data_IF_960955833534
#
_entry.id   IF_960955833534
#
_cell.length_a   1.000
_cell.length_b   1.000
_cell.length_c   1.000
_cell.angle_alpha   90.00
_cell.angle_beta   90.00
_cell.angle_gamma   90.00
#
_symmetry.space_group_name_H-M   'P 1'
#
loop_
_entity.id
_entity.type
_entity.pdbx_description
1 polymer ?
#
# COMPACT_ATOMS: atom_id res chain seq x y z
N UNK A 1 8.79 -7.25 -29.80
CA UNK A 1 7.81 -7.99 -28.52
C UNK A 1 7.09 -9.19 -29.18
N UNK A 2 7.22 -9.84 -28.53
CA UNK A 2 6.57 -10.74 -28.87
C UNK A 2 5.06 -11.31 -28.44
N UNK A 3 3.83 -11.72 -28.56
CA UNK A 3 2.32 -11.57 -28.17
C UNK A 3 2.39 -12.43 -26.61
N UNK A 4 3.54 -13.99 -26.34
CA UNK A 4 3.09 -14.05 -25.29
C UNK A 4 3.76 -13.49 -24.15
N UNK A 5 5.30 -12.29 -24.51
CA UNK A 5 5.69 -10.92 -23.75
C UNK A 5 4.60 -10.41 -23.16
N UNK A 6 3.79 -9.74 -24.18
CA UNK A 6 2.65 -9.01 -23.96
C UNK A 6 1.38 -9.03 -23.03
N UNK A 7 0.98 -9.97 -23.15
CA UNK A 7 0.19 -10.88 -22.35
C UNK A 7 0.79 -11.12 -20.71
N UNK A 8 1.86 -11.72 -20.96
CA UNK A 8 2.33 -12.05 -19.75
C UNK A 8 2.43 -10.92 -18.67
N UNK A 9 2.81 -9.71 -19.28
CA UNK A 9 3.01 -8.10 -18.37
C UNK A 9 1.42 -7.81 -18.06
N UNK A 10 0.68 -8.21 -19.30
CA UNK A 10 -0.93 -7.59 -18.77
C UNK A 10 -1.32 -8.35 -17.44
N UNK A 11 -0.94 -9.50 -17.62
CA UNK A 11 -1.41 -10.36 -16.23
C UNK A 11 -0.36 -9.84 -15.14
N UNK A 12 0.55 -9.46 -15.33
CA UNK A 12 1.43 -9.00 -13.70
C UNK A 12 1.06 -7.53 -13.26
N UNK A 13 0.82 -6.80 -14.30
CA UNK A 13 0.12 -5.22 -14.42
C UNK A 13 -1.41 -5.54 -13.15
N UNK A 14 -2.71 -6.28 -13.97
CA UNK A 14 -3.74 -6.85 -13.86
C UNK A 14 -3.89 -7.18 -12.14
N UNK A 15 -2.84 -7.79 -11.47
CA UNK A 15 -2.16 -8.18 -9.90
C UNK A 15 -1.58 -7.43 -9.55
N UNK A 16 -0.85 -6.28 -9.98
CA UNK A 16 -0.60 -5.54 -9.12
C UNK A 16 -1.56 -4.73 -8.83
N UNK A 17 -2.43 -4.50 -9.54
CA UNK A 17 -3.37 -3.33 -9.34
C UNK A 17 -4.33 -4.19 -8.62
N UNK A 18 -4.90 -5.05 -8.56
CA UNK A 18 -5.86 -6.19 -8.00
C UNK A 18 -4.90 -5.82 -6.20
N UNK A 19 -3.71 -6.54 -6.19
CA UNK A 19 -2.69 -6.09 -4.57
C UNK A 19 -3.25 -4.70 -4.20
N UNK A 20 -2.82 -3.56 -4.73
CA UNK A 20 -3.29 -2.45 -4.71
C UNK A 20 -4.39 -1.86 -4.26
N UNK A 21 -5.57 -2.76 -4.83
CA UNK A 21 -7.28 -2.43 -4.01
C UNK A 21 -7.18 -3.40 -2.94
N UNK A 22 -6.59 -4.29 -2.78
CA UNK A 22 -6.71 -4.99 -1.43
C UNK A 22 -5.87 -4.21 -0.34
N UNK A 23 -4.87 -3.45 -0.62
CA UNK A 23 -4.29 -3.03 0.42
C UNK A 23 -5.27 -1.59 0.75
N UNK A 24 -5.97 -0.93 0.03
CA UNK A 24 -6.76 -0.08 0.11
C UNK A 24 -7.98 -0.50 0.81
N UNK A 25 -8.50 -1.04 0.95
CA UNK A 25 -9.77 -2.10 1.43
C UNK A 25 -9.56 -2.06 3.34
N UNK A 26 -8.60 -3.15 2.90
CA UNK A 26 -7.32 -3.53 4.20
C UNK A 26 -7.10 -1.82 5.20
N UNK A 27 -6.94 -1.41 4.62
CA UNK A 27 -6.47 -0.01 4.96
C UNK A 27 -7.69 0.97 5.67
N UNK A 28 -8.77 1.06 4.89
CA UNK A 28 -9.97 1.69 5.18
C UNK A 28 -10.24 0.65 6.16
N UNK A 29 -10.89 -0.49 6.27
CA UNK A 29 -11.00 -1.21 7.57
C UNK A 29 -10.64 -0.92 8.98
N UNK A 30 -9.10 -1.07 8.82
CA UNK A 30 -8.16 -0.59 9.80
C UNK A 30 -8.30 0.95 10.55
N UNK A 31 -9.09 1.34 9.55
CA UNK A 31 -8.86 2.97 9.97
C UNK A 31 -10.11 3.11 10.46
N UNK A 32 -11.36 2.49 10.41
CA UNK A 32 -12.64 2.17 10.66
C UNK A 32 -12.43 1.57 12.28
N UNK A 33 -11.85 0.56 12.51
CA UNK A 33 -11.98 0.03 13.56
C UNK A 33 -11.07 0.95 14.88
N UNK A 34 -10.07 0.94 14.30
CA UNK A 34 -9.30 1.93 15.05
C UNK A 34 -10.04 3.49 15.45
N UNK A 35 -10.89 4.28 14.79
CA UNK A 35 -11.92 5.11 15.05
C UNK A 35 -12.63 4.67 16.24
N UNK A 36 -14.15 3.48 15.35
CA UNK A 36 -14.74 3.19 16.64
C UNK A 36 -13.89 2.70 18.29
N UNK A 37 -13.26 2.19 17.77
CA UNK A 37 -12.50 1.91 19.74
C UNK A 37 -12.26 3.43 19.92
N UNK A 38 -11.87 4.46 19.76
CA UNK A 38 -10.84 5.36 19.90
C UNK A 38 -12.57 6.25 20.19
N UNK A 39 -13.39 6.01 19.49
CA UNK A 39 -15.19 6.46 20.15
C UNK A 39 -15.50 5.85 20.88
N UNK A 40 -15.52 4.39 21.32
CA UNK A 40 -15.95 4.04 22.82
C UNK A 40 -15.27 4.55 23.47
N UNK A 41 -13.82 4.00 23.74
CA UNK A 41 -13.22 4.70 25.09
C UNK A 41 -13.67 5.66 25.25
N UNK A 42 -13.84 7.02 24.12
CA UNK A 42 -14.22 8.67 24.32
C UNK A 42 -14.98 8.40 25.60
N UNK A 43 -15.99 7.90 25.05
CA UNK A 43 -17.38 7.77 25.49
C UNK A 43 -17.33 7.73 27.08
N UNK A 44 -16.11 6.49 27.08
CA UNK A 44 -16.26 5.99 28.57
C UNK A 44 -15.50 6.51 29.21
N UNK A 45 -14.75 7.88 28.71
CA UNK A 45 -13.82 8.56 29.35
C UNK A 45 -14.26 9.49 30.85
N UNK A 46 -13.88 9.19 32.20
CA UNK A 46 -14.63 9.83 33.09
C UNK A 46 -13.91 11.01 33.89
N UNK A 47 -12.97 11.40 32.78
CA UNK A 47 -12.04 12.64 33.24
C UNK A 47 -11.44 13.15 31.69
N UNK A 48 -10.75 14.87 31.88
CA UNK A 48 -10.58 14.97 30.83
C UNK A 48 -8.97 14.76 30.45
N UNK A 49 -8.39 14.34 31.49
CA UNK A 49 -7.07 13.36 31.11
C UNK A 49 -7.10 12.10 30.88
N UNK A 50 -8.04 11.37 31.03
CA UNK A 50 -8.34 10.08 30.27
C UNK A 50 -8.51 10.18 28.69
N UNK A 51 -9.81 11.02 28.11
CA UNK A 51 -9.87 11.64 27.17
C UNK A 51 -9.00 12.04 26.06
N UNK A 52 -7.44 13.00 26.70
CA UNK A 52 -6.64 12.84 26.13
C UNK A 52 -5.42 11.80 25.82
N UNK A 53 -5.50 11.03 26.67
CA UNK A 53 -4.97 9.41 26.60
C UNK A 53 -5.47 8.73 25.86
N UNK A 54 -6.76 8.62 25.13
CA UNK A 54 -7.27 7.90 24.24
C UNK A 54 -7.11 8.86 22.85
N UNK A 55 -6.79 9.69 22.97
CA UNK A 55 -7.16 10.67 21.49
C UNK A 55 -5.51 10.77 20.99
N UNK A 56 -4.33 10.31 22.36
CA UNK A 56 -3.31 10.62 22.33
C UNK A 56 -2.31 9.18 21.81
N UNK A 57 -2.91 7.78 22.17
CA UNK A 57 -2.68 6.87 21.67
C UNK A 57 -3.94 6.57 20.25
N UNK A 58 -4.67 7.09 20.04
CA UNK A 58 -5.23 7.33 18.68
C UNK A 58 -4.53 7.36 17.29
N UNK A 59 -3.97 9.06 17.78
CA UNK A 59 -3.13 9.87 16.74
C UNK A 59 -2.06 8.84 16.40
N UNK A 60 -1.45 8.06 18.06
CA UNK A 60 -0.16 7.44 17.44
C UNK A 60 -0.86 6.61 16.28
N UNK A 61 -1.49 5.64 17.08
CA UNK A 61 -1.51 4.20 16.48
C UNK A 61 -2.16 4.52 15.00
N UNK A 62 -3.27 5.94 14.21
CA UNK A 62 -3.20 6.05 12.95
C UNK A 62 -1.74 6.54 12.55
N UNK A 63 -1.33 7.05 12.85
CA UNK A 63 0.61 7.27 12.38
C UNK A 63 0.88 6.30 12.08
N UNK A 64 1.70 5.52 12.79
CA UNK A 64 1.46 4.29 12.99
C UNK A 64 1.28 3.42 11.51
N UNK A 65 -0.01 3.17 11.59
CA UNK A 65 -0.80 2.86 10.80
C UNK A 65 -0.87 3.18 9.05
N UNK A 66 -0.91 4.82 9.34
CA UNK A 66 -0.58 5.22 8.01
C UNK A 66 1.00 5.20 7.10
N UNK A 67 1.94 5.13 8.35
CA UNK A 67 3.29 5.21 8.00
C UNK A 67 3.12 3.38 7.02
N UNK A 68 2.95 2.34 7.78
CA UNK A 68 2.82 1.13 7.44
C UNK A 68 2.21 1.20 6.06
N UNK A 69 1.16 1.64 5.70
CA UNK A 69 0.44 1.58 4.26
C UNK A 69 1.24 2.55 3.34
N UNK A 70 1.73 3.35 3.60
CA UNK A 70 2.23 4.38 3.00
C UNK A 70 3.62 3.58 2.00
N UNK A 71 4.39 2.64 3.15
CA UNK A 71 5.76 1.93 2.65
C UNK A 71 5.11 1.05 2.08
N UNK A 72 3.91 0.18 2.24
CA UNK A 72 3.36 -0.47 1.58
C UNK A 72 2.65 -0.33 0.00
N UNK A 73 2.50 0.37 -0.62
CA UNK A 73 1.76 1.00 -1.35
C UNK A 73 3.35 1.75 -1.88
N UNK A 74 4.17 1.98 -1.33
CA UNK A 74 5.49 2.56 -1.59
C UNK A 74 6.25 0.88 -2.63
N UNK A 75 6.12 0.26 -2.00
CA UNK A 75 6.59 -0.88 -2.76
C UNK A 75 6.19 -1.58 -3.79
N UNK A 76 4.77 -1.73 -3.72
CA UNK A 76 4.16 -1.60 -4.75
C UNK A 76 3.70 -1.30 -5.62
N UNK A 77 3.93 -0.03 -6.18
CA UNK A 77 4.13 0.98 -7.04
C UNK A 77 5.54 1.06 -7.48
N UNK A 78 6.38 0.08 -7.08
CA UNK A 78 7.86 0.19 -7.38
C UNK A 78 7.90 -1.16 -7.87
N UNK A 79 7.12 -2.43 -7.56
CA UNK A 79 7.28 -3.48 -8.16
C UNK A 79 6.20 -3.71 -9.60
N UNK A 80 5.20 -2.34 -9.55
CA UNK A 80 4.43 -2.43 -10.71
C UNK A 80 5.58 -1.33 -11.71
N UNK A 81 6.09 -0.50 -11.79
CA UNK A 81 6.92 0.29 -12.68
C UNK A 81 8.29 -1.01 -12.93
N UNK A 82 8.88 -1.75 -11.82
CA UNK A 82 9.74 -2.81 -12.78
C UNK A 82 9.15 -3.62 -13.11
N UNK A 83 7.80 -4.25 -13.20
CA UNK A 83 7.18 -5.02 -14.10
C UNK A 83 6.93 -3.90 -15.97
N UNK A 84 6.78 -3.29 -15.32
CA UNK A 84 6.50 -2.61 -16.50
C UNK A 84 7.58 -2.14 -17.82
N UNK A 85 8.84 -2.15 -17.03
CA UNK A 85 9.86 -1.39 -17.44
C UNK A 85 10.91 -2.88 -18.53
N UNK A 86 10.61 -4.40 -17.44
CA UNK A 86 11.12 -5.37 -17.98
C UNK A 86 11.35 -5.74 -19.78
N UNK A 87 10.03 -5.14 -20.81
CA UNK A 87 10.36 -5.36 -21.71
C UNK A 87 11.28 -4.30 -22.00
N UNK A 88 11.69 -3.35 -22.08
CA UNK A 88 13.26 -2.23 -22.03
C UNK A 88 13.97 -2.78 -21.87
N UNK A 89 14.29 -3.78 -20.97
CA UNK A 89 15.96 -4.17 -20.25
C UNK A 89 15.99 -5.21 -21.25
N UNK A 90 15.18 -5.93 -21.88
CA UNK A 90 15.26 -6.94 -23.09
C UNK A 90 15.40 -6.42 -24.38
N UNK A 91 15.24 -5.27 -24.34
CA UNK A 91 15.72 -4.53 -25.91
C UNK A 91 17.13 -4.13 -25.56
N UNK A 92 17.59 -3.74 -23.95
CA UNK A 92 18.76 -2.82 -24.37
C UNK A 92 19.88 -3.58 -23.89
N UNK A 93 19.71 -5.00 -23.49
CA UNK A 93 20.72 -5.92 -23.17
C UNK A 93 20.95 -6.74 -24.98
N UNK A 94 19.98 -6.49 -25.50
CA UNK A 94 20.48 -6.59 -27.42
C UNK A 94 20.86 -5.56 -27.55
N UNK A 95 20.84 -4.29 -27.57
CA UNK A 95 21.63 -3.28 -28.39
C UNK A 95 23.21 -3.49 -27.50
N UNK A 96 23.23 -3.48 -26.06
CA UNK A 96 25.07 -3.20 -25.18
C UNK A 96 25.76 -4.74 -25.95
N UNK A 97 25.43 -5.63 -26.92
CA UNK A 97 26.34 -6.44 -27.59
C UNK A 97 26.50 -5.83 -28.88
N UNK A 98 27.03 -5.19 -29.05
CA UNK A 98 28.09 -4.90 -30.67
C UNK A 98 28.66 -5.60 -30.69
N UNK A 99 29.42 -6.10 -31.74
CA UNK A 99 30.59 -6.76 -31.67
C UNK A 99 32.08 -6.22 -31.44
#
# INVERSE_FOLDING_TARGET
>A
MTFRSSVRSLGALSKSLQAITVEFADYSKNVFEQTAAATEKLIGAKSFEKAIEVQSDYARSSYESFVAQATKLGELYADLAREAYKPFEAQFGKMASPK
#
